data_IF_681969227711
#
_entry.id   IF_681969227711
#
_cell.length_a   1.000
_cell.length_b   1.000
_cell.length_c   1.000
_cell.angle_alpha   90.00
_cell.angle_beta   90.00
_cell.angle_gamma   90.00
#
_symmetry.space_group_name_H-M   'P 1'
#
loop_
_entity.id
_entity.type
_entity.pdbx_description
1 polymer ?
#
# COMPACT_ATOMS: atom_id res chain seq x y z
N UNK A 1 -14.87 -11.76 5.19
CA UNK A 1 -15.56 -11.49 4.62
C UNK A 1 -15.71 -11.01 3.23
N UNK A 2 -16.81 -11.40 2.55
CA UNK A 2 -16.60 -11.46 0.96
C UNK A 2 -17.05 -10.19 0.95
N UNK A 3 -16.05 -9.64 -0.39
CA UNK A 3 -15.94 -8.08 -1.52
C UNK A 3 -15.87 -8.13 -2.60
N UNK A 4 -17.21 -7.49 -2.96
CA UNK A 4 -16.67 -7.54 -4.79
C UNK A 4 -16.32 -6.27 -4.95
N UNK A 5 -15.55 -6.37 -6.12
CA UNK A 5 -14.68 -5.17 -6.81
C UNK A 5 -15.19 -5.16 -8.02
N UNK A 6 -15.21 -4.22 -8.12
CA UNK A 6 -15.26 -3.68 -9.71
C UNK A 6 -14.50 -4.53 -11.26
N UNK A 7 -12.93 -4.28 -10.28
CA UNK A 7 -11.97 -4.93 -11.41
C UNK A 7 -11.50 -6.27 -11.33
N UNK A 8 -11.75 -7.10 -10.44
CA UNK A 8 -11.42 -8.65 -9.40
C UNK A 8 -12.77 -9.21 -9.65
N UNK A 9 -12.34 -10.82 -10.03
CA UNK A 9 -13.32 -11.38 -8.77
C UNK A 9 -13.23 -10.96 -7.23
N UNK A 10 -14.79 -11.51 -6.91
CA UNK A 10 -15.37 -11.51 -5.16
C UNK A 10 -13.84 -12.24 -4.48
N UNK A 11 -13.07 -11.33 -3.63
CA UNK A 11 -11.86 -11.19 -2.11
C UNK A 11 -12.51 -12.05 -1.20
N UNK A 12 -11.84 -12.55 -0.38
CA UNK A 12 -12.00 -12.87 0.47
C UNK A 12 -10.96 -12.03 1.38
N UNK A 13 -11.62 -11.24 2.45
CA UNK A 13 -10.75 -10.83 3.47
C UNK A 13 -11.10 -11.43 4.78
N UNK A 14 -9.98 -11.83 5.15
CA UNK A 14 -9.76 -11.88 6.95
C UNK A 14 -10.11 -10.78 7.97
N UNK A 15 -10.58 -10.36 9.02
CA UNK A 15 -10.40 -9.19 9.51
C UNK A 15 -8.71 -9.00 10.15
N UNK A 16 -8.34 -9.77 9.84
CA UNK A 16 -6.67 -10.09 10.40
C UNK A 16 -5.99 -9.17 9.23
N UNK A 17 -6.83 -9.13 8.15
CA UNK A 17 -5.86 -8.21 6.59
C UNK A 17 -6.38 -7.08 6.38
N UNK A 18 -7.17 -6.72 7.13
CA UNK A 18 -8.13 -5.37 7.64
C UNK A 18 -7.34 -4.09 8.39
N UNK A 19 -7.16 -2.92 8.03
CA UNK A 19 -6.34 -1.72 8.73
C UNK A 19 -7.05 -0.70 8.56
N UNK A 20 -7.19 -0.43 9.66
CA UNK A 20 -7.55 1.19 10.37
C UNK A 20 -6.48 2.55 9.55
N UNK A 21 -6.97 3.17 8.22
CA UNK A 21 -6.43 4.52 8.25
C UNK A 21 -7.24 5.87 8.89
N UNK A 22 -6.47 6.50 9.82
CA UNK A 22 -7.41 7.50 10.77
C UNK A 22 -7.26 8.54 10.03
N UNK A 23 -6.88 9.33 8.72
CA UNK A 23 -6.92 10.42 8.30
C UNK A 23 -7.39 9.34 6.73
N UNK A 24 -7.37 8.44 6.39
CA UNK A 24 -7.54 7.61 5.13
C UNK A 24 -6.64 7.96 4.27
N UNK A 25 -6.49 7.68 3.03
CA UNK A 25 -5.47 8.05 2.21
C UNK A 25 -5.32 9.12 1.18
N UNK A 26 -4.79 9.74 0.67
CA UNK A 26 -4.39 11.35 0.12
C UNK A 26 -5.14 10.60 -1.11
N UNK A 27 -6.09 11.47 -1.15
CA UNK A 27 -7.61 12.08 -2.38
C UNK A 27 -9.02 11.08 -2.00
N UNK A 28 -8.89 10.00 -0.82
CA UNK A 28 -9.60 9.25 -0.19
C UNK A 28 -9.89 9.43 1.41
N UNK A 29 -9.78 10.40 1.73
CA UNK A 29 -9.95 10.95 3.42
C UNK A 29 -11.14 10.21 4.18
N UNK A 30 -11.94 10.02 3.28
CA UNK A 30 -13.28 9.71 4.42
C UNK A 30 -13.64 7.95 3.90
N UNK A 31 -12.21 7.32 3.63
CA UNK A 31 -12.37 5.73 3.42
C UNK A 31 -10.87 5.52 4.40
N UNK A 32 -11.75 4.75 5.43
CA UNK A 32 -10.67 4.06 7.38
C UNK A 32 -10.39 3.35 6.83
N UNK A 33 -10.65 1.97 6.47
CA UNK A 33 -10.30 0.98 6.34
C UNK A 33 -10.62 0.51 5.00
N UNK A 34 -9.33 -0.28 5.05
CA UNK A 34 -8.48 -1.04 3.61
C UNK A 34 -8.02 -2.49 4.03
N UNK A 35 -8.66 -2.90 3.37
CA UNK A 35 -8.06 -4.64 3.33
C UNK A 35 -7.15 -5.27 2.05
N UNK A 36 -6.20 -5.90 2.50
CA UNK A 36 -5.67 -6.50 1.54
C UNK A 36 -4.96 -7.98 1.43
N UNK A 37 -4.78 -8.49 -0.18
CA UNK A 37 -5.21 -9.79 -0.56
C UNK A 37 -4.11 -9.85 -1.43
N UNK A 38 -4.28 -11.17 -1.90
CA UNK A 38 -3.05 -11.63 -2.86
C UNK A 38 -4.15 -11.50 -4.07
N UNK A 39 -3.27 -11.28 -5.25
CA UNK A 39 -3.76 -10.61 -6.46
C UNK A 39 -4.00 -12.23 -6.92
N UNK A 40 -2.87 -13.32 -6.94
CA UNK A 40 -2.65 -14.87 -7.32
C UNK A 40 -2.64 -15.59 -5.97
N UNK A 41 -2.76 -16.78 -6.51
CA UNK A 41 -2.18 -17.95 -5.18
C UNK A 41 -0.43 -18.41 -5.25
N UNK A 42 0.22 -17.61 -6.19
CA UNK A 42 1.67 -17.90 -6.20
C UNK A 42 1.77 -16.84 -5.37
N UNK A 43 2.76 -16.95 -4.54
CA UNK A 43 2.97 -16.97 -3.41
C UNK A 43 4.66 -16.18 -3.45
N UNK A 44 4.66 -16.03 -4.49
CA UNK A 44 6.01 -15.39 -5.23
C UNK A 44 6.03 -13.74 -6.08
N UNK A 45 4.71 -14.01 -6.38
CA UNK A 45 4.36 -12.81 -6.96
C UNK A 45 3.70 -11.58 -5.56
N UNK A 46 4.63 -10.74 -5.93
CA UNK A 46 4.97 -9.74 -5.11
C UNK A 46 3.48 -8.12 -5.42
N UNK A 47 2.28 -8.39 -6.19
CA UNK A 47 1.56 -7.51 -6.46
C UNK A 47 0.05 -8.26 -5.12
N UNK A 48 0.00 -7.06 -4.01
CA UNK A 48 -1.20 -6.81 -3.38
C UNK A 48 -2.42 -5.90 -3.76
N UNK A 49 -3.53 -6.46 -3.70
CA UNK A 49 -4.77 -5.82 -3.72
C UNK A 49 -4.81 -5.18 -2.40
N UNK A 50 -4.84 -3.52 -2.64
CA UNK A 50 -5.67 -2.81 -1.41
C UNK A 50 -7.01 -2.30 -1.69
N UNK A 51 -7.70 -2.78 -0.59
CA UNK A 51 -9.54 -2.61 -1.36
C UNK A 51 -9.58 -1.95 -0.12
N UNK A 52 -10.74 -0.35 -0.43
CA UNK A 52 -11.63 -0.08 0.77
C UNK A 52 -12.69 -0.67 1.03
N UNK A 53 -12.97 -1.23 2.20
CA UNK A 53 -13.84 -1.79 2.66
C UNK A 53 -15.09 -1.57 2.71
N UNK A 54 -15.21 -0.55 2.42
CA UNK A 54 -16.75 0.35 2.60
C UNK A 54 -16.83 1.22 0.93
N UNK A 55 -16.41 0.85 0.23
CA UNK A 55 -16.40 1.08 -0.91
C UNK A 55 -15.38 0.48 -1.70
N UNK A 56 -15.84 -0.70 -2.50
CA UNK A 56 -15.06 -1.79 -3.16
C UNK A 56 -14.43 -1.12 -4.02
N UNK A 57 -15.31 -0.28 -4.86
CA UNK A 57 -14.86 0.36 -6.32
C UNK A 57 -13.19 1.37 -6.16
N UNK A 58 -13.05 1.67 -4.76
CA UNK A 58 -12.12 2.37 -4.55
C UNK A 58 -10.60 0.98 -4.15
N UNK A 59 -9.84 0.60 -5.08
CA UNK A 59 -9.09 -0.26 -4.99
C UNK A 59 -7.78 0.12 -5.33
N UNK A 60 -6.29 -0.30 -4.94
CA UNK A 60 -5.11 -0.08 -5.38
C UNK A 60 -4.04 -1.57 -5.74
N UNK A 61 -3.58 -1.00 -6.15
CA UNK A 61 -2.42 -2.42 -6.82
C UNK A 61 -1.02 -1.65 -5.86
N UNK A 62 -0.47 -2.51 -4.69
CA UNK A 62 0.42 -2.24 -4.24
C UNK A 62 1.17 -3.16 -4.13
N UNK A 63 3.07 -2.73 -3.79
CA UNK A 63 3.66 -3.63 -4.03
C UNK A 63 5.03 -3.61 -2.97
N UNK A 64 5.53 -4.15 -2.62
CA UNK A 64 6.82 -3.84 -1.42
C UNK A 64 7.76 -3.08 -2.37
N UNK A 65 8.36 -2.09 -2.04
CA UNK A 65 9.50 -1.02 -2.51
C UNK A 65 10.29 -1.77 -3.02
N UNK A 66 11.04 -2.89 -2.04
CA UNK A 66 12.34 -3.53 -2.47
C UNK A 66 12.22 -4.54 -4.25
N UNK A 67 10.85 -4.41 -4.41
CA UNK A 67 10.23 -5.39 -5.64
C UNK A 67 10.93 -4.18 -7.19
N UNK A 68 10.71 -2.85 -6.79
CA UNK A 68 11.18 -1.91 -7.41
C UNK A 68 12.62 -1.21 -7.24
N UNK A 69 12.98 -1.32 -6.03
CA UNK A 69 13.97 -0.22 -5.62
C UNK A 69 14.73 -1.74 -4.49
N UNK A 70 15.98 -2.34 -5.01
CA UNK A 70 16.46 -2.98 -4.23
C UNK A 70 16.83 -3.01 -3.18
N UNK A 71 17.39 -1.64 -2.76
CA UNK A 71 17.91 -0.94 -1.68
C UNK A 71 17.31 0.11 -1.03
N UNK A 72 15.54 0.02 -0.84
CA UNK A 72 15.02 1.00 -0.23
C UNK A 72 15.12 1.13 1.05
N UNK A 73 15.62 2.27 1.39
CA UNK A 73 15.23 2.73 3.11
C UNK A 73 14.82 3.94 3.10
N UNK A 74 13.83 4.06 4.04
CA UNK A 74 13.19 5.45 4.21
C UNK A 74 13.05 5.79 6.24
N UNK A 75 13.68 6.78 6.44
CA UNK A 75 13.20 7.68 7.91
C UNK A 75 11.90 7.57 7.78
N UNK A 76 10.97 7.38 8.95
CA UNK A 76 9.90 7.64 9.33
C UNK A 76 9.64 8.39 10.67
N UNK A 77 9.23 9.25 10.51
CA UNK A 77 9.26 10.31 12.03
C UNK A 77 8.98 9.82 13.44
N UNK A 78 9.15 10.13 14.15
CA UNK A 78 8.75 9.90 15.70
C UNK A 78 7.12 10.14 15.70
N UNK A 79 6.56 11.13 15.04
CA UNK A 79 5.06 11.68 15.06
C UNK A 79 4.42 10.64 14.40
N UNK A 80 4.74 10.02 13.16
CA UNK A 80 4.28 9.61 12.23
C UNK A 80 4.16 8.30 13.08
N UNK A 81 5.40 7.32 13.95
CA UNK A 81 4.99 6.19 14.03
C UNK A 81 4.73 6.32 15.48
N UNK A 82 4.41 7.33 16.00
CA UNK A 82 3.47 7.67 17.36
C UNK A 82 2.07 7.66 16.94
N UNK A 83 1.25 8.23 15.80
CA UNK A 83 0.20 7.60 15.55
C UNK A 83 -0.27 5.99 14.63
N UNK A 84 0.90 6.03 14.82
CA UNK A 84 0.41 4.05 14.32
C UNK A 84 0.75 3.24 15.37
N UNK A 85 1.04 4.07 16.52
CA UNK A 85 1.12 3.52 18.35
C UNK A 85 1.97 1.92 17.61
N UNK A 86 3.88 2.06 17.04
CA UNK A 86 4.38 1.09 16.98
C UNK A 86 5.98 1.14 17.60
N UNK A 87 6.14 1.05 18.52
CA UNK A 87 7.82 1.01 19.11
C UNK A 87 8.36 0.12 18.31
N UNK A 88 8.44 -0.95 17.87
CA UNK A 88 9.46 -1.89 17.06
C UNK A 88 9.52 -1.76 15.51
N UNK A 89 10.20 -1.55 14.97
CA UNK A 89 10.21 -1.40 13.04
C UNK A 89 9.66 -2.98 12.52
N UNK A 90 9.92 -3.83 13.27
CA UNK A 90 9.97 -5.25 12.94
C UNK A 90 8.44 -5.28 12.89
N UNK A 91 7.65 -4.84 13.64
CA UNK A 91 6.03 -4.47 13.39
C UNK A 91 5.30 -4.01 12.10
N UNK A 92 6.43 -3.10 11.41
CA UNK A 92 6.19 -2.47 10.21
C UNK A 92 6.39 -3.41 8.86
N UNK A 93 5.46 -3.07 8.16
CA UNK A 93 5.26 -3.78 7.03
C UNK A 93 5.44 -2.50 5.78
N UNK A 94 5.79 -2.06 4.76
CA UNK A 94 5.98 -0.94 3.53
C UNK A 94 5.50 -1.11 2.13
N UNK A 95 4.47 -0.92 1.92
CA UNK A 95 4.22 -0.87 0.75
C UNK A 95 4.06 0.12 -0.63
N UNK A 96 4.12 0.42 -1.45
CA UNK A 96 3.83 1.29 -2.52
C UNK A 96 2.70 1.02 -3.64
N UNK A 97 2.04 2.17 -3.79
CA UNK A 97 1.07 2.28 -4.59
C UNK A 97 1.21 2.31 -6.20
N UNK A 98 0.73 1.57 -7.08
CA UNK A 98 1.05 0.93 -8.20
C UNK A 98 0.17 1.82 -9.18
N UNK A 99 0.52 2.73 -10.26
CA UNK A 99 0.07 3.57 -11.00
C UNK A 99 -0.09 3.54 -12.79
N UNK A 100 -0.81 3.42 -13.33
CA UNK A 100 -0.79 3.79 -15.08
C UNK A 100 -0.21 4.65 -15.17
N UNK A 101 0.21 4.48 -16.11
CA UNK A 101 1.02 5.80 -16.86
C UNK A 101 0.34 6.21 -18.14
N UNK A 102 0.39 7.28 -18.12
CA UNK A 102 -1.26 8.23 -19.53
C UNK A 102 -1.21 7.17 -20.42
N UNK A 103 -0.07 6.58 -20.98
CA UNK A 103 0.17 6.02 -22.12
C UNK A 103 -0.54 4.72 -22.13
N UNK A 104 -0.63 4.03 -21.11
CA UNK A 104 -1.55 2.62 -20.74
C UNK A 104 0.09 2.07 -20.52
N UNK A 105 0.61 1.86 -20.96
CA UNK A 105 1.78 0.65 -21.56
C UNK A 105 2.92 0.73 -19.93
N UNK A 106 3.00 2.21 -19.35
CA UNK A 106 4.24 2.25 -18.22
C UNK A 106 3.18 1.90 -17.24
N UNK A 107 4.28 1.36 -16.29
CA UNK A 107 3.23 1.35 -14.18
C UNK A 107 4.86 2.35 -13.99
N UNK A 108 3.96 3.09 -13.25
CA UNK A 108 4.99 3.63 -12.00
C UNK A 108 4.83 2.91 -10.51
N UNK A 109 5.60 3.69 -9.40
CA UNK A 109 5.44 3.28 -8.43
C UNK A 109 5.71 4.25 -7.37
N UNK A 110 5.27 4.98 -6.40
CA UNK A 110 5.07 5.99 -5.88
C UNK A 110 5.94 5.47 -4.73
N UNK A 111 7.26 5.80 -4.71
CA UNK A 111 8.32 5.67 -3.80
C UNK A 111 7.89 6.62 -2.38
N UNK A 112 7.80 7.99 -2.66
CA UNK A 112 8.04 9.21 -2.34
C UNK A 112 6.53 9.18 -0.91
N UNK A 113 5.74 8.78 -1.39
CA UNK A 113 4.54 8.49 -0.64
C UNK A 113 3.78 7.16 -0.32
N UNK A 114 5.01 5.94 0.45
CA UNK A 114 4.88 4.24 0.71
C UNK A 114 3.39 4.48 1.80
N UNK A 115 2.91 3.86 1.65
CA UNK A 115 1.92 2.96 3.06
C UNK A 115 2.47 2.29 4.20
N UNK A 116 2.65 2.77 4.99
CA UNK A 116 3.09 2.12 6.45
C UNK A 116 1.96 1.56 6.97
N UNK A 117 2.25 0.39 7.32
CA UNK A 117 0.96 -0.61 7.90
C UNK A 117 1.73 -1.35 9.77
N UNK A 118 1.09 -0.68 10.28
CA UNK A 118 1.54 -1.44 11.99
C UNK A 118 0.91 -2.95 12.20
N UNK A 119 1.52 -4.32 11.79
CA UNK A 119 0.88 -5.32 11.74
C UNK A 119 0.17 -5.48 13.21
N UNK A 120 0.27 -5.66 14.43
CA UNK A 120 0.11 -5.70 15.41
C UNK A 120 -1.19 -4.79 15.75
N UNK A 121 -1.08 -3.64 15.24
CA UNK A 121 -2.04 -2.50 16.11
C UNK A 121 -2.95 -2.53 14.79
N UNK A 122 -2.78 -3.25 13.66
CA UNK A 122 -3.85 -2.92 12.57
C UNK A 122 -3.76 -1.48 12.05
N UNK A 123 -3.19 -0.57 12.36
CA UNK A 123 -3.12 0.47 11.71
C UNK A 123 -2.33 0.61 10.44
N UNK A 124 -3.11 1.71 9.56
CA UNK A 124 -2.23 2.30 8.30
C UNK A 124 -2.17 3.67 8.03
N UNK A 125 -1.30 3.76 7.62
CA UNK A 125 -1.00 5.54 7.12
C UNK A 125 -0.49 5.39 5.75
N UNK A 126 -0.67 6.46 5.14
CA UNK A 126 -0.02 7.25 3.82
C UNK A 126 0.90 8.31 4.11
N UNK A 127 1.83 8.01 4.09
CA UNK A 127 3.30 8.76 4.46
C UNK A 127 4.12 9.24 3.42
N UNK A 128 4.09 10.54 2.83
CA UNK A 128 4.73 11.48 2.20
C UNK A 128 6.49 11.63 3.17
N UNK A 129 6.89 11.19 1.91
CA UNK A 129 9.00 11.80 2.59
C UNK A 129 9.19 12.94 1.96
N UNK A 130 9.53 14.05 3.14
CA UNK A 130 9.48 15.35 2.82
C UNK A 130 11.07 15.23 2.18
N UNK A 131 12.28 14.74 3.06
CA UNK A 131 13.74 14.60 2.56
C UNK A 131 14.14 13.60 1.93
N UNK A 132 13.13 12.75 1.19
CA UNK A 132 13.94 11.15 0.86
C UNK A 132 14.74 11.32 -0.56
N UNK A 133 15.31 10.54 -1.02
CA UNK A 133 15.90 10.58 -2.32
C UNK A 133 15.26 10.03 -3.64
N UNK A 134 13.86 9.41 -3.18
CA UNK A 134 12.83 8.58 -3.83
C UNK A 134 11.95 9.76 -4.22
N UNK A 135 11.46 9.24 -6.12
CA UNK A 135 10.76 10.04 -6.89
C UNK A 135 9.04 9.87 -6.57
N UNK A 136 7.98 10.68 -6.72
CA UNK A 136 6.49 10.03 -6.88
C UNK A 136 6.09 9.61 -8.03
N UNK A 137 7.23 9.41 -9.51
CA UNK A 137 6.80 8.54 -10.44
C UNK A 137 8.27 7.87 -10.36
N UNK A 138 8.15 6.85 -9.65
CA UNK A 138 9.80 5.67 -9.77
C UNK A 138 8.65 4.71 -11.17
N UNK A 139 9.91 4.32 -12.40
CA UNK A 139 8.88 3.97 -13.61
C UNK A 139 9.92 2.35 -13.56
N UNK A 140 8.60 1.39 -13.09
CA UNK A 140 9.08 -0.28 -13.83
C UNK A 140 9.50 -0.10 -14.77
N UNK A 141 10.88 -0.72 -15.07
CA UNK A 141 11.07 -1.89 -15.97
C UNK A 141 10.30 -2.95 -15.77
N UNK A 142 9.44 -3.35 -16.48
CA UNK A 142 8.72 -4.84 -16.53
C UNK A 142 9.78 -5.27 -17.65
N UNK A 143 10.67 -6.13 -17.20
CA UNK A 143 11.86 -6.70 -17.89
C UNK A 143 11.35 -7.13 -19.20
N UNK A 144 11.75 -7.46 -19.94
CA UNK A 144 11.29 -8.33 -21.06
C UNK A 144 11.46 -9.74 -21.25
#
# INVERSE_FOLDING_TARGET
MTINTQDYPAKLFSQDTVFTFKNGIYGFENHHQFGFVNQTDDIDNPFRLMVSINNPDISFVVVPPTFVHENYEIKIDDLELQELDVCDSNDIVVVCIVSLAQDGKSIYVNLKSPIVLALSKKRGKQIILDNSPYDIRHVVELGN
#
